data_IF_306843331481
#
_entry.id   IF_306843331481
#
_cell.length_a   1.000
_cell.length_b   1.000
_cell.length_c   1.000
_cell.angle_alpha   90.00
_cell.angle_beta   90.00
_cell.angle_gamma   90.00
#
_symmetry.space_group_name_H-M   'P 1'
#
loop_
_entity.id
_entity.type
_entity.pdbx_description
1 polymer ?
#
# COMPACT_ATOMS: atom_id res chain seq x y z
N UNK A 1 -43.29 30.73 20.42
CA UNK A 1 -42.41 31.63 19.60
C UNK A 1 -41.82 30.30 18.86
N UNK A 2 -42.03 30.44 17.37
CA UNK A 2 -41.60 29.36 16.39
C UNK A 2 -40.19 30.14 15.55
N UNK A 3 -39.12 29.56 16.55
CA UNK A 3 -37.86 29.89 15.75
C UNK A 3 -37.81 29.64 14.28
N UNK A 4 -37.62 30.65 13.42
CA UNK A 4 -37.63 30.15 11.89
C UNK A 4 -36.33 29.49 11.40
N UNK A 5 -36.70 28.63 11.08
CA UNK A 5 -35.31 27.29 10.19
C UNK A 5 -34.61 28.30 9.49
N UNK A 6 -35.04 29.60 9.07
CA UNK A 6 -33.67 30.23 8.12
C UNK A 6 -32.65 31.12 9.27
N UNK A 7 -32.87 30.96 10.36
CA UNK A 7 -32.32 31.63 11.21
C UNK A 7 -30.92 30.72 11.80
N UNK A 8 -31.77 29.25 11.98
CA UNK A 8 -30.69 27.95 11.84
C UNK A 8 -29.24 28.20 11.31
N UNK A 9 -29.89 28.19 10.31
CA UNK A 9 -29.18 27.92 8.68
C UNK A 9 -28.03 28.99 8.62
N UNK A 10 -28.40 30.30 9.08
CA UNK A 10 -27.42 31.70 8.96
C UNK A 10 -26.76 31.20 10.09
N UNK A 11 -27.11 30.80 11.09
CA UNK A 11 -25.49 30.81 12.64
C UNK A 11 -25.07 30.10 11.78
N UNK A 12 -25.53 28.70 11.78
CA UNK A 12 -24.55 27.87 10.96
C UNK A 12 -23.45 28.47 9.62
N UNK A 13 -24.13 28.98 8.38
CA UNK A 13 -23.37 29.48 7.95
C UNK A 13 -21.86 29.85 8.57
N UNK A 14 -22.43 31.29 9.26
CA UNK A 14 -21.54 31.88 9.81
C UNK A 14 -20.65 31.51 10.87
N UNK A 15 -21.00 30.41 11.64
CA UNK A 15 -19.89 29.92 12.76
C UNK A 15 -19.04 28.72 11.61
N UNK A 16 -19.57 28.35 10.04
CA UNK A 16 -18.27 28.14 9.52
C UNK A 16 -17.49 28.68 8.77
N UNK A 17 -17.48 30.32 8.62
CA UNK A 17 -17.27 31.16 8.01
C UNK A 17 -16.16 32.26 9.11
N UNK A 18 -16.21 32.05 9.98
CA UNK A 18 -15.49 32.68 11.12
C UNK A 18 -14.17 31.94 11.68
N UNK A 19 -14.19 30.80 11.58
CA UNK A 19 -12.67 29.39 11.99
C UNK A 19 -11.96 29.78 10.51
N UNK A 20 -11.75 30.84 9.78
CA UNK A 20 -10.70 30.69 8.64
C UNK A 20 -10.06 31.78 8.89
N UNK A 21 -9.98 32.83 10.30
CA UNK A 21 -8.85 34.02 10.14
C UNK A 21 -8.12 34.05 11.03
N UNK A 22 -7.73 32.68 11.74
CA UNK A 22 -7.06 32.70 12.71
C UNK A 22 -5.21 31.83 12.07
N UNK A 23 -4.41 33.02 11.65
CA UNK A 23 -3.10 33.06 11.06
C UNK A 23 -2.29 32.15 11.45
N UNK A 24 -1.81 31.21 11.47
CA UNK A 24 -1.01 30.33 12.07
C UNK A 24 0.16 31.26 13.03
N UNK A 25 -0.25 31.12 14.43
CA UNK A 25 0.59 31.27 15.63
C UNK A 25 1.98 30.93 15.03
N UNK A 26 2.89 31.27 15.05
CA UNK A 26 4.13 31.16 14.49
C UNK A 26 4.81 30.44 15.92
N UNK A 27 5.11 29.11 16.40
CA UNK A 27 5.60 28.56 17.52
C UNK A 27 6.60 27.74 16.68
N UNK A 28 7.78 28.38 16.62
CA UNK A 28 9.21 27.56 16.27
C UNK A 28 9.30 26.74 17.38
N UNK A 29 8.36 25.01 17.05
CA UNK A 29 8.93 24.19 17.85
C UNK A 29 9.60 23.18 16.98
N UNK A 30 10.97 22.99 16.77
CA UNK A 30 11.69 22.46 16.07
C UNK A 30 11.01 21.27 15.78
N UNK A 31 10.45 21.23 14.55
CA UNK A 31 9.99 20.30 13.82
C UNK A 31 10.89 19.02 13.91
N UNK A 32 10.86 17.71 14.15
CA UNK A 32 11.71 16.53 13.74
C UNK A 32 11.56 16.41 12.34
N UNK A 33 12.45 16.68 11.88
CA UNK A 33 12.49 16.04 10.32
C UNK A 33 11.89 14.18 10.40
N UNK A 34 10.82 13.73 10.31
CA UNK A 34 10.74 12.49 9.92
C UNK A 34 11.76 11.14 8.89
N UNK A 35 12.93 12.30 8.60
CA UNK A 35 13.47 11.30 7.31
C UNK A 35 12.80 10.86 6.31
N UNK A 36 11.90 10.88 6.22
CA UNK A 36 11.10 10.30 4.98
C UNK A 36 11.76 11.32 3.69
N UNK A 37 12.15 10.27 2.50
CA UNK A 37 12.57 10.60 1.15
C UNK A 37 11.79 10.57 0.01
N UNK A 38 10.83 10.90 -0.10
CA UNK A 38 9.82 10.69 -1.44
C UNK A 38 10.25 11.16 -2.57
N UNK A 39 10.11 11.08 -4.35
CA UNK A 39 10.10 10.79 -5.05
C UNK A 39 8.54 10.88 -5.92
N UNK A 40 8.59 11.68 -6.85
CA UNK A 40 6.81 11.62 -7.30
C UNK A 40 7.16 10.13 -8.44
N UNK A 41 5.89 9.78 -9.27
CA UNK A 41 6.16 9.00 -10.18
C UNK A 41 6.60 9.54 -11.50
N UNK A 42 6.46 11.13 -12.21
CA UNK A 42 7.47 11.91 -12.88
C UNK A 42 8.90 11.34 -12.55
N UNK A 43 9.43 11.84 -11.59
CA UNK A 43 11.13 11.98 -10.65
C UNK A 43 11.25 10.58 -11.02
N UNK A 44 10.48 9.42 -10.48
CA UNK A 44 11.38 8.18 -11.10
C UNK A 44 10.67 7.93 -12.26
N UNK A 45 10.19 7.76 -12.89
CA UNK A 45 10.32 7.61 -14.36
C UNK A 45 11.49 8.33 -15.06
N UNK A 46 11.70 9.43 -14.99
CA UNK A 46 12.81 10.06 -15.86
C UNK A 46 14.17 9.79 -15.10
N UNK A 47 13.97 9.27 -13.98
CA UNK A 47 15.54 9.35 -13.26
C UNK A 47 15.55 7.38 -13.14
N UNK A 48 15.07 6.87 -14.23
CA UNK A 48 15.06 5.46 -14.59
C UNK A 48 16.01 5.44 -15.69
N UNK A 49 17.53 5.48 -15.86
CA UNK A 49 17.57 5.06 -16.82
C UNK A 49 17.20 3.33 -17.34
N UNK A 50 16.15 3.50 -18.86
CA UNK A 50 16.23 2.41 -19.06
C UNK A 50 17.32 1.63 -20.08
N UNK A 51 18.22 1.63 -19.41
CA UNK A 51 18.89 0.80 -19.74
C UNK A 51 18.29 -0.48 -20.46
N UNK A 52 18.04 -0.85 -21.38
CA UNK A 52 17.68 -2.40 -22.01
C UNK A 52 18.89 -3.14 -21.79
N UNK A 53 19.04 -3.69 -21.07
CA UNK A 53 20.37 -4.78 -20.66
C UNK A 53 19.76 -5.84 -21.96
N UNK A 54 20.09 -5.63 -23.00
CA UNK A 54 19.77 -6.82 -23.96
C UNK A 54 20.04 -8.05 -23.76
N UNK A 55 20.88 -8.07 -22.44
CA UNK A 55 21.59 -9.67 -22.11
C UNK A 55 20.32 -10.09 -20.70
N UNK A 56 18.95 -9.24 -20.43
CA UNK A 56 18.64 -10.13 -19.14
C UNK A 56 17.88 -11.25 -19.37
N UNK A 57 18.41 -12.11 -18.72
CA UNK A 57 17.92 -13.65 -18.94
C UNK A 57 16.59 -14.52 -18.27
N UNK A 58 15.94 -13.37 -17.71
CA UNK A 58 14.50 -12.99 -16.78
C UNK A 58 13.87 -12.47 -16.51
N UNK A 59 12.84 -11.68 -17.14
CA UNK A 59 11.63 -10.62 -16.50
C UNK A 59 12.34 -9.97 -15.12
N UNK A 60 12.37 -8.90 -14.84
CA UNK A 60 12.01 -8.30 -13.68
C UNK A 60 10.66 -8.56 -12.83
N UNK A 61 10.06 -8.97 -11.68
CA UNK A 61 9.14 -8.89 -12.24
C UNK A 61 8.34 -8.26 -10.15
N UNK A 62 6.90 -7.54 -10.37
CA UNK A 62 6.60 -7.26 -9.13
C UNK A 62 5.47 -7.38 -8.61
N UNK A 63 5.51 -7.85 -7.48
CA UNK A 63 4.00 -8.03 -6.73
C UNK A 63 3.71 -6.45 -5.93
N UNK A 64 2.49 -6.00 -6.61
CA UNK A 64 1.57 -5.03 -5.78
C UNK A 64 1.25 -5.12 -5.18
N UNK A 65 1.11 -5.15 -3.48
CA UNK A 65 0.21 -5.13 -2.69
C UNK A 65 -0.84 -3.93 -2.39
N UNK A 66 -2.38 -3.88 -2.67
CA UNK A 66 -3.07 -2.41 -2.16
C UNK A 66 -3.70 -2.04 -1.53
N UNK A 67 -3.86 -1.49 -0.76
CA UNK A 67 -4.85 -0.73 0.26
C UNK A 67 -6.26 -1.78 0.56
N UNK A 68 -6.15 -1.17 2.09
CA UNK A 68 -7.56 -2.20 2.43
C UNK A 68 -8.02 -2.31 3.68
N UNK A 69 -6.86 -1.85 4.68
CA UNK A 69 -7.22 -1.66 5.86
C UNK A 69 -7.19 -3.47 6.59
N UNK A 70 -8.52 -4.13 7.58
CA UNK A 70 -8.20 -5.33 7.80
C UNK A 70 -8.72 -6.32 6.92
N UNK A 71 -8.70 -6.05 5.69
CA UNK A 71 -8.62 -6.90 4.74
C UNK A 71 -7.53 -7.39 4.18
N UNK A 72 -6.29 -7.04 4.78
CA UNK A 72 -4.70 -6.91 4.81
C UNK A 72 -4.25 -8.45 5.19
N UNK A 73 -5.27 -9.35 6.13
CA UNK A 73 -4.87 -10.88 5.89
C UNK A 73 -5.35 -11.04 4.88
N UNK A 74 -5.82 -11.10 3.71
CA UNK A 74 -5.94 -11.96 2.61
C UNK A 74 -4.53 -11.70 1.52
N UNK A 75 -3.93 -10.65 2.06
CA UNK A 75 -2.08 -10.59 1.31
C UNK A 75 -1.12 -11.31 1.47
N UNK A 76 -1.20 -12.21 3.17
CA UNK A 76 -0.86 -12.68 3.71
C UNK A 76 -1.15 -14.44 3.06
N UNK A 77 -2.78 -14.67 2.68
CA UNK A 77 -2.88 -15.61 2.07
C UNK A 77 -2.56 -15.58 0.53
N UNK A 78 -2.36 -14.78 -0.05
CA UNK A 78 -1.50 -14.42 -1.86
C UNK A 78 -0.31 -14.73 -1.33
N UNK A 79 0.41 -14.51 -0.30
CA UNK A 79 2.21 -14.32 -0.39
C UNK A 79 2.34 -15.99 -0.08
N UNK A 80 1.48 -16.55 0.74
CA UNK A 80 1.38 -18.37 0.74
C UNK A 80 1.00 -19.01 -0.38
N UNK A 81 0.25 -18.68 -1.24
CA UNK A 81 -0.47 -19.26 -2.19
C UNK A 81 1.11 -19.39 -3.77
N UNK A 82 1.64 -18.01 -3.33
CA UNK A 82 2.76 -17.34 -4.79
C UNK A 82 4.15 -18.48 -4.23
N UNK A 83 3.96 -18.32 -2.56
CA UNK A 83 5.26 -18.95 -2.53
C UNK A 83 5.11 -20.41 -2.62
N UNK A 84 4.03 -21.06 -2.62
CA UNK A 84 4.04 -22.55 -2.95
C UNK A 84 4.22 -23.18 -4.09
N UNK A 85 3.88 -21.84 -5.50
CA UNK A 85 4.57 -22.20 -6.92
C UNK A 85 5.87 -21.68 -7.16
N UNK A 86 6.55 -21.24 -6.54
CA UNK A 86 7.95 -20.39 -6.65
C UNK A 86 7.86 -19.04 -6.94
N UNK A 87 6.95 -18.77 -6.91
CA UNK A 87 6.46 -16.90 -6.93
C UNK A 87 8.14 -16.16 -6.46
N UNK A 88 9.12 -15.54 -6.86
CA UNK A 88 9.84 -14.86 -5.96
C UNK A 88 10.05 -13.50 -6.11
N UNK A 89 9.53 -12.42 -5.87
CA UNK A 89 9.12 -10.79 -6.75
C UNK A 89 10.98 -10.33 -6.63
N UNK A 90 10.91 -9.65 -7.76
CA UNK A 90 12.62 -8.54 -7.38
C UNK A 90 11.70 -7.49 -6.60
N UNK A 91 10.69 -7.23 -6.87
CA UNK A 91 10.21 -5.75 -6.78
C UNK A 91 8.45 -6.08 -5.88
N UNK A 92 8.62 -5.05 -4.84
CA UNK A 92 7.24 -4.67 -3.85
C UNK A 92 7.10 -3.10 -3.40
N UNK A 93 5.69 -3.58 -3.84
CA UNK A 93 5.03 -2.14 -3.83
C UNK A 93 3.80 -2.61 -3.14
N UNK A 94 3.69 -1.64 -1.88
CA UNK A 94 2.93 -1.28 -1.38
C UNK A 94 2.24 0.00 -0.78
N UNK A 95 0.82 -0.04 -0.61
CA UNK A 95 0.09 0.98 -0.25
C UNK A 95 -1.06 0.37 0.96
N UNK A 96 -0.98 1.49 2.29
CA UNK A 96 -1.46 1.30 3.22
C UNK A 96 -0.88 -0.04 4.13
N UNK A 97 -2.28 -1.20 4.33
CA UNK A 97 -2.27 -2.37 4.66
C UNK A 97 -1.02 -3.38 3.68
N UNK A 98 -1.05 -2.65 2.35
CA UNK A 98 0.01 -3.50 1.66
C UNK A 98 1.32 -2.59 1.78
N UNK A 99 1.38 -1.98 2.26
CA UNK A 99 2.72 -1.38 2.88
C UNK A 99 2.84 -2.04 3.94
N UNK A 100 2.42 -2.32 5.11
CA UNK A 100 2.43 -3.04 6.30
C UNK A 100 2.61 -4.31 6.43
N UNK A 101 2.25 -5.36 5.39
CA UNK A 101 2.55 -6.27 4.60
C UNK A 101 3.58 -7.05 4.18
N UNK A 102 3.71 -5.56 3.28
CA UNK A 102 4.59 -5.86 1.99
C UNK A 102 6.51 -5.42 2.58
N UNK A 103 6.36 -4.97 3.58
CA UNK A 103 7.53 -4.14 4.02
C UNK A 103 8.33 -5.62 4.74
N UNK A 104 7.88 -6.20 5.32
CA UNK A 104 8.58 -7.48 6.93
C UNK A 104 8.47 -8.40 4.81
N UNK A 105 7.64 -8.60 4.30
CA UNK A 105 8.22 -9.37 3.42
C UNK A 105 9.11 -9.03 2.11
N UNK A 106 9.14 -8.12 1.87
CA UNK A 106 10.10 -7.42 1.22
C UNK A 106 11.76 -7.40 1.95
N UNK A 107 11.56 -7.49 3.57
CA UNK A 107 12.61 -7.66 4.05
C UNK A 107 13.22 -9.25 4.40
N UNK A 108 12.56 -9.94 3.83
CA UNK A 108 12.77 -11.63 3.80
C UNK A 108 12.01 -12.51 4.79
N UNK A 109 10.88 -11.65 5.65
CA UNK A 109 10.13 -12.50 6.18
C UNK A 109 9.22 -13.66 5.87
N UNK A 110 8.51 -14.83 5.92
CA UNK A 110 8.04 -15.64 4.93
C UNK A 110 6.32 -15.50 5.54
N UNK A 111 5.45 -16.10 4.30
CA UNK A 111 3.72 -15.65 4.61
C UNK A 111 3.77 -16.57 6.30
N UNK A 112 4.14 -17.53 6.50
CA UNK A 112 4.30 -18.33 8.03
C UNK A 112 4.60 -17.17 8.81
N UNK A 113 5.70 -16.52 9.16
CA UNK A 113 5.90 -15.75 10.10
C UNK A 113 5.10 -14.29 9.83
N UNK A 114 4.63 -13.85 8.77
CA UNK A 114 3.77 -12.74 9.11
C UNK A 114 2.39 -13.32 9.51
N UNK A 115 1.95 -14.26 8.99
CA UNK A 115 0.87 -14.85 9.57
C UNK A 115 0.74 -15.06 11.38
N UNK A 116 1.62 -15.42 12.14
CA UNK A 116 2.07 -15.63 12.91
C UNK A 116 2.40 -14.40 14.01
N UNK A 117 3.07 -13.47 13.77
CA UNK A 117 3.02 -12.23 13.72
C UNK A 117 1.73 -11.16 13.87
N UNK A 118 0.89 -11.37 12.88
CA UNK A 118 -0.58 -10.74 12.80
C UNK A 118 -1.73 -11.45 13.74
N UNK A 119 -1.54 -12.98 13.94
CA UNK A 119 -2.33 -13.71 15.03
C UNK A 119 -1.84 -13.03 16.16
N UNK A 120 -0.58 -12.90 16.99
CA UNK A 120 -0.25 -12.69 18.14
C UNK A 120 -0.80 -11.18 18.40
N UNK A 121 -0.75 -10.23 17.22
CA UNK A 121 -0.67 -8.57 17.44
C UNK A 121 -2.48 -8.32 17.78
N UNK A 122 -2.76 -7.55 18.75
CA UNK A 122 -3.96 -6.89 18.77
C UNK A 122 -3.94 -5.80 18.01
N UNK A 123 -5.03 -5.36 17.36
CA UNK A 123 -4.90 -4.81 16.12
C UNK A 123 -4.49 -3.16 17.69
N UNK A 124 -5.77 -3.54 18.41
CA UNK A 124 -5.89 -2.47 19.30
C UNK A 124 -4.52 -1.63 19.79
N UNK A 125 -3.68 -2.68 20.03
CA UNK A 125 -2.22 -2.45 21.14
C UNK A 125 -1.60 -1.48 19.82
N UNK A 126 -1.40 -1.44 18.19
CA UNK A 126 -1.25 -0.31 17.73
C UNK A 126 -1.51 1.02 17.56
N UNK A 127 -3.22 1.05 18.42
CA UNK A 127 -3.31 2.71 18.44
C UNK A 127 -2.88 2.86 19.30
N UNK A 128 -2.02 3.90 19.29
CA UNK A 128 -1.85 4.83 20.02
C UNK A 128 -2.94 6.19 19.94
N UNK A 129 -3.63 6.74 20.73
CA UNK A 129 -4.83 7.62 20.32
C UNK A 129 -4.54 8.40 21.24
N UNK A 130 -4.88 9.69 20.70
CA UNK A 130 -4.19 11.04 20.93
C UNK A 130 -5.96 11.84 20.50
N UNK A 131 -5.78 13.30 20.91
CA UNK A 131 -6.40 14.63 20.85
C UNK A 131 -6.07 15.77 20.04
N UNK A 132 -5.57 15.11 19.11
CA UNK A 132 -4.96 16.62 18.54
C UNK A 132 -5.42 17.01 17.72
N UNK A 133 -7.15 16.64 17.56
CA UNK A 133 -7.68 17.57 16.67
C UNK A 133 -7.42 16.76 14.80
N UNK A 134 -6.55 16.32 14.35
CA UNK A 134 -6.01 16.22 13.17
C UNK A 134 -6.10 14.72 13.07
N UNK A 135 -6.29 14.14 13.54
CA UNK A 135 -7.13 12.33 13.70
C UNK A 135 -7.07 11.88 15.08
N UNK A 136 -7.81 10.39 15.37
CA UNK A 136 -7.74 9.80 16.83
C UNK A 136 -6.15 8.69 16.88
N UNK A 137 -5.14 8.43 16.21
CA UNK A 137 -4.39 7.76 16.07
C UNK A 137 -2.93 8.23 15.73
N UNK A 138 -1.99 8.64 16.81
CA UNK A 138 -0.78 8.91 16.10
C UNK A 138 0.35 8.18 15.34
N UNK A 139 0.12 6.71 15.24
CA UNK A 139 0.70 5.93 14.24
C UNK A 139 2.16 5.44 14.70
N UNK A 140 2.61 5.95 15.62
CA UNK A 140 4.09 5.62 16.30
C UNK A 140 3.94 4.13 16.84
N UNK A 141 2.83 3.63 17.51
CA UNK A 141 3.06 2.47 17.73
C UNK A 141 2.56 1.29 16.62
N UNK A 142 2.55 1.74 15.63
CA UNK A 142 2.25 0.98 14.44
C UNK A 142 3.63 0.63 13.77
N UNK A 143 4.44 2.02 13.84
CA UNK A 143 5.94 2.29 13.49
C UNK A 143 6.82 1.42 14.02
N UNK A 144 6.77 1.59 15.14
CA UNK A 144 7.89 0.78 16.02
C UNK A 144 7.07 -0.69 15.88
N UNK A 145 6.41 -1.41 15.55
CA UNK A 145 5.80 -2.52 15.31
C UNK A 145 6.37 -3.55 13.90
N UNK A 146 6.19 -2.39 13.11
CA UNK A 146 6.92 -3.12 11.48
C UNK A 146 8.25 -2.77 12.18
N UNK A 147 8.50 -1.79 12.54
CA UNK A 147 10.53 -2.11 12.60
C UNK A 147 10.80 -2.91 13.40
N UNK A 148 10.20 -3.49 14.05
CA UNK A 148 10.41 -4.83 14.58
C UNK A 148 10.39 -6.17 14.10
N UNK A 149 9.97 -6.28 12.99
CA UNK A 149 9.69 -7.55 12.22
C UNK A 149 10.47 -6.67 11.32
N UNK A 150 11.34 -5.97 10.73
CA UNK A 150 12.19 -5.87 9.93
C UNK A 150 13.30 -5.85 10.64
N UNK A 151 13.69 -6.10 11.82
CA UNK A 151 15.07 -5.86 12.70
C UNK A 151 15.43 -4.23 12.52
N UNK A 152 14.80 -3.28 12.42
CA UNK A 152 15.13 -2.07 12.30
C UNK A 152 15.98 -1.68 11.03
N UNK A 153 15.98 -2.44 10.08
CA UNK A 153 16.77 -2.33 9.08
C UNK A 153 16.12 -1.25 7.83
N UNK A 154 17.00 -0.40 7.45
CA UNK A 154 15.87 0.72 6.22
C UNK A 154 15.69 0.11 4.83
N UNK A 155 14.85 0.70 4.63
CA UNK A 155 13.71 -0.37 3.24
C UNK A 155 15.02 -0.56 2.35
N UNK A 156 15.71 0.23 2.00
CA UNK A 156 16.75 0.68 1.06
C UNK A 156 17.79 -0.58 0.91
N UNK A 157 17.91 -0.99 2.19
CA UNK A 157 18.59 -2.72 2.32
C UNK A 157 18.13 -4.05 2.13
N UNK A 158 16.36 -3.92 1.93
CA UNK A 158 15.73 -5.03 1.77
C UNK A 158 16.10 -5.73 0.59
N UNK A 159 16.83 -7.22 0.77
CA UNK A 159 16.97 -8.49 -0.18
C UNK A 159 16.19 -7.92 -1.47
N UNK A 160 14.84 -7.46 -1.31
CA UNK A 160 13.63 -7.13 -2.34
C UNK A 160 13.69 -5.76 -2.43
N UNK A 161 13.83 -5.10 -3.56
CA UNK A 161 13.36 -3.94 -3.61
C UNK A 161 12.25 -3.26 -3.30
N UNK A 162 12.03 -2.80 -2.37
CA UNK A 162 10.65 -2.34 -1.98
C UNK A 162 10.14 -0.43 -2.12
N UNK A 163 8.73 -0.25 -2.07
CA UNK A 163 8.54 1.01 -2.59
C UNK A 163 7.07 0.82 -1.69
N UNK A 164 6.95 2.01 -0.50
CA UNK A 164 5.50 2.17 -0.55
C UNK A 164 4.95 3.69 -0.75
N UNK A 165 3.20 3.74 -1.07
CA UNK A 165 3.09 5.05 -1.51
C UNK A 165 1.98 5.60 -0.57
N UNK A 166 2.11 6.72 -0.28
CA UNK A 166 1.55 7.72 0.40
C UNK A 166 1.33 8.85 -0.32
N UNK A 167 0.13 9.83 -0.08
CA UNK A 167 -0.29 10.84 -0.48
C UNK A 167 0.11 12.27 -0.14
N UNK A 168 0.72 13.17 -0.83
CA UNK A 168 0.95 14.75 -0.44
C UNK A 168 -0.69 15.17 -0.49
N UNK A 169 -0.66 15.47 0.67
CA UNK A 169 -2.56 16.22 0.42
C UNK A 169 -1.81 17.43 -0.51
N UNK A 170 -1.43 18.51 -0.05
CA UNK A 170 -1.04 19.62 -0.86
C UNK A 170 -1.37 19.82 -2.52
N UNK A 171 -0.46 18.96 -3.00
CA UNK A 171 -0.41 18.90 -3.96
C UNK A 171 -1.18 17.70 -4.83
N UNK A 172 -2.08 16.71 -4.11
CA UNK A 172 -2.72 15.77 -4.55
C UNK A 172 -2.23 14.87 -5.56
N UNK A 173 -0.89 14.32 -5.14
CA UNK A 173 -0.11 13.82 -5.86
C UNK A 173 0.13 12.13 -5.26
N UNK A 174 0.56 11.12 -5.58
CA UNK A 174 0.88 9.74 -4.99
C UNK A 174 2.57 10.46 -4.51
N UNK A 175 3.19 9.70 -3.59
CA UNK A 175 4.75 10.21 -3.52
C UNK A 175 5.00 8.73 -2.68
N UNK A 176 6.26 8.22 -3.76
CA UNK A 176 6.90 6.69 -3.65
C UNK A 176 8.05 7.37 -2.42
N UNK A 177 7.95 6.02 -1.18
CA UNK A 177 8.98 6.38 -0.60
C UNK A 177 9.97 5.02 -0.33
N UNK A 178 11.07 5.03 -1.14
CA UNK A 178 11.73 3.80 -1.47
C UNK A 178 13.01 3.98 -0.28
N UNK A 179 13.06 4.83 0.75
CA UNK A 179 14.28 4.75 1.46
C UNK A 179 13.83 5.06 3.06
N UNK A 180 14.54 5.31 4.26
CA UNK A 180 14.09 5.31 5.34
C UNK A 180 13.91 4.37 6.03
N UNK A 181 13.41 4.89 7.19
CA UNK A 181 13.30 3.60 8.34
C UNK A 181 11.69 2.85 7.84
N UNK A 182 11.62 1.67 8.02
CA UNK A 182 10.53 1.13 7.52
C UNK A 182 9.47 1.39 8.22
N UNK A 183 9.05 1.55 9.41
CA UNK A 183 7.83 1.93 10.54
C UNK A 183 7.16 3.38 9.81
N UNK A 184 8.33 4.61 9.96
CA UNK A 184 7.75 5.42 9.61
C UNK A 184 7.32 5.58 8.09
N UNK A 185 7.94 4.95 6.74
CA UNK A 185 7.57 4.47 5.29
C UNK A 185 6.22 3.62 6.08
N UNK A 186 5.95 2.69 6.86
CA UNK A 186 4.47 2.22 6.50
C UNK A 186 3.18 2.83 7.07
N UNK A 187 4.17 3.75 7.96
CA UNK A 187 2.99 4.65 9.05
C UNK A 187 2.09 5.48 8.11
N UNK A 188 3.65 6.34 7.18
CA UNK A 188 3.15 7.70 6.10
C UNK A 188 2.14 6.93 5.02
N UNK A 189 2.27 5.77 4.72
CA UNK A 189 1.48 5.11 3.47
C UNK A 189 0.31 4.63 4.29
N UNK A 190 -0.09 4.04 5.70
CA UNK A 190 -1.04 4.12 6.22
C UNK A 190 -1.64 5.08 6.97
N UNK A 191 -1.80 5.92 6.64
CA UNK A 191 -2.16 7.87 7.40
C UNK A 191 -3.59 7.83 6.64
N UNK A 192 -4.75 7.04 7.17
CA UNK A 192 -6.12 7.02 6.52
C UNK A 192 -6.40 8.34 6.99
N UNK A 193 -7.08 9.33 6.28
CA UNK A 193 -7.71 10.95 6.68
C UNK A 193 -8.42 10.29 7.68
N UNK A 194 -8.91 11.46 8.43
CA UNK A 194 -9.72 11.16 9.67
C UNK A 194 -9.05 10.20 11.28
N UNK A 195 -8.85 9.55 10.78
CA UNK A 195 -8.37 8.25 11.82
C UNK A 195 -6.96 8.58 11.99
N UNK A 196 -5.95 8.84 11.63
CA UNK A 196 -4.30 8.63 11.90
C UNK A 196 -4.47 10.05 11.73
N UNK A 197 -3.22 10.48 12.68
CA UNK A 197 -2.62 12.21 12.38
C UNK A 197 -2.20 11.83 11.22
N UNK A 198 -2.21 12.77 10.17
CA UNK A 198 -1.38 12.95 8.97
C UNK A 198 0.12 12.90 9.57
N UNK A 199 0.88 12.93 8.55
CA UNK A 199 2.42 12.83 8.71
C UNK A 199 3.24 14.56 8.03
N UNK A 200 3.50 14.91 9.09
CA UNK A 200 4.58 16.03 8.48
C UNK A 200 5.73 15.97 7.18
N UNK A 201 5.52 16.50 6.26
CA UNK A 201 6.50 16.25 5.10
C UNK A 201 6.49 17.53 3.90
N UNK A 202 7.80 17.87 4.30
CA UNK A 202 8.36 19.38 3.49
C UNK A 202 7.04 20.03 3.99
N UNK A 203 6.65 21.28 3.27
CA UNK A 203 5.70 22.43 3.18
C UNK A 203 4.41 22.06 3.86
N UNK A 204 3.87 20.76 3.34
CA UNK A 204 2.50 19.96 3.78
C UNK A 204 2.50 18.80 4.77
N UNK A 205 1.59 17.76 4.33
CA UNK A 205 1.51 16.75 5.04
C UNK A 205 1.35 15.23 3.71
N UNK A 206 1.17 14.02 4.64
CA UNK A 206 1.28 13.03 3.93
C UNK A 206 0.15 12.38 4.42
N UNK A 207 -0.77 11.86 3.70
CA UNK A 207 -1.74 11.22 4.16
C UNK A 207 -1.79 9.70 2.93
N UNK A 208 -2.68 8.55 4.04
CA UNK A 208 -2.57 7.30 3.04
C UNK A 208 -2.70 7.04 1.66
N UNK A 209 -1.38 6.32 1.04
CA UNK A 209 -1.87 6.26 0.04
C UNK A 209 -2.91 6.41 -0.98
N UNK A 210 -3.73 5.33 -0.66
CA UNK A 210 -5.04 4.98 -1.13
C UNK A 210 -6.28 6.17 -1.61
N UNK A 211 -5.67 6.86 -1.11
CA UNK A 211 -6.61 8.55 -1.94
C UNK A 211 -5.98 8.66 -3.48
N UNK A 212 -4.78 8.58 -3.39
CA UNK A 212 -4.57 8.81 -4.89
C UNK A 212 -4.11 7.08 -5.69
N UNK A 213 -3.50 6.16 -5.42
CA UNK A 213 -3.21 5.24 -5.84
C UNK A 213 -3.14 3.79 -5.19
N UNK A 214 -4.31 3.40 -4.61
CA UNK A 214 -4.93 2.54 -3.75
C UNK A 214 -3.70 0.97 -3.78
N UNK A 215 -3.99 0.96 -5.61
CA UNK A 215 -3.00 -0.51 -6.19
C UNK A 215 -2.25 0.45 -7.01
N UNK A 216 -0.89 0.45 -6.29
CA UNK A 216 0.33 0.75 -7.29
C UNK A 216 0.79 0.24 -8.41
N UNK A 217 0.07 -0.06 -9.57
CA UNK A 217 1.26 -0.70 -10.48
C UNK A 217 1.82 -0.12 -11.53
N UNK A 218 1.38 1.26 -11.25
CA UNK A 218 2.20 2.10 -12.13
C UNK A 218 3.15 2.44 -11.29
N UNK A 219 3.82 2.65 -10.18
CA UNK A 219 4.67 2.93 -9.19
C UNK A 219 5.83 1.35 -9.94
N UNK A 220 5.29 0.20 -9.58
CA UNK A 220 5.81 -1.09 -9.97
C UNK A 220 6.61 -0.70 -11.57
N UNK A 221 5.80 -0.30 -12.39
CA UNK A 221 5.79 -0.20 -13.98
C UNK A 221 7.12 1.03 -13.98
N UNK A 222 7.70 1.87 -13.33
CA UNK A 222 8.38 2.81 -13.15
C UNK A 222 9.54 2.76 -12.51
N UNK A 223 9.90 1.64 -11.03
CA UNK A 223 10.75 0.71 -10.59
C UNK A 223 11.19 -0.12 -11.81
N UNK A 224 10.82 -0.46 -13.03
CA UNK A 224 11.50 -1.44 -14.26
C UNK A 224 11.00 -2.63 -13.96
N UNK A 225 9.96 -2.71 -13.21
CA UNK A 225 8.99 -3.88 -13.58
C UNK A 225 8.29 -4.86 -15.10
N UNK A 226 9.17 -5.29 -15.34
CA UNK A 226 8.56 -6.08 -16.75
C UNK A 226 7.10 -7.10 -16.75
N UNK A 227 6.73 -7.48 -15.94
CA UNK A 227 5.68 -8.31 -15.01
C UNK A 227 5.64 -7.76 -13.63
N UNK A 228 4.30 -7.25 -13.88
CA UNK A 228 3.21 -6.48 -12.53
C UNK A 228 1.90 -8.14 -12.08
N UNK A 229 2.62 -8.36 -10.77
CA UNK A 229 0.98 -9.15 -10.42
C UNK A 229 0.72 -8.04 -9.47
N UNK A 230 -0.42 -7.57 -9.17
CA UNK A 230 -1.40 -7.01 -8.46
C UNK A 230 -2.44 -7.49 -7.54
N UNK A 231 -2.50 -7.20 -6.49
CA UNK A 231 -3.70 -7.52 -5.06
C UNK A 231 -4.43 -6.26 -4.70
N UNK A 232 -5.86 -6.92 -5.57
CA UNK A 232 -6.47 -5.48 -5.18
C UNK A 232 -7.49 -6.36 -3.99
N UNK A 233 -7.33 -6.05 -2.66
CA UNK A 233 -8.30 -6.05 -1.77
C UNK A 233 -9.43 -5.45 -1.57
N UNK A 234 -9.68 -4.24 -2.01
CA UNK A 234 -10.17 -3.11 -1.78
C UNK A 234 -11.62 -2.74 -2.79
N UNK A 235 -10.75 -2.68 -4.20
CA UNK A 235 -11.97 -2.18 -5.20
C UNK A 235 -12.99 -3.97 -5.88
N UNK A 236 -12.34 -4.83 -5.83
CA UNK A 236 -13.11 -5.32 -5.86
C UNK A 236 -13.65 -6.64 -4.73
N UNK A 237 -13.89 -5.71 -3.38
CA UNK A 237 -14.26 -6.17 -2.41
C UNK A 237 -15.60 -5.49 -2.12
N UNK A 238 -16.25 -6.11 -1.41
CA UNK A 238 -17.38 -5.58 -0.30
C UNK A 238 -17.15 -4.03 0.40
N UNK A 239 -18.27 -3.32 -0.20
CA UNK A 239 -18.20 -1.54 0.18
C UNK A 239 -18.65 -1.49 1.62
N UNK A 240 -17.75 -1.09 2.78
CA UNK A 240 -18.34 -0.46 4.08
C UNK A 240 -19.69 0.07 3.81
N UNK A 241 -20.40 -0.48 5.08
CA UNK A 241 -21.91 -0.48 5.21
C UNK A 241 -22.38 1.14 5.36
N UNK A 242 -23.07 1.76 4.73
CA UNK A 242 -23.77 3.15 5.17
C UNK A 242 -24.32 3.08 6.68
N UNK A 243 -24.02 2.59 7.29
CA UNK A 243 -24.93 2.54 9.10
C UNK A 243 -24.29 3.61 9.69
N UNK A 244 -23.08 4.39 10.04
CA UNK A 244 -22.68 5.77 10.61
C UNK A 244 -21.78 6.85 9.94
N UNK A 245 -21.83 8.19 10.47
CA UNK A 245 -21.19 8.59 9.67
C UNK A 245 -19.65 8.13 9.07
N UNK A 246 -18.73 7.74 10.07
CA UNK A 246 -17.19 6.98 9.63
C UNK A 246 -17.51 5.94 8.55
N UNK A 247 -18.13 5.30 8.55
CA UNK A 247 -18.72 4.26 7.55
C UNK A 247 -18.76 4.60 6.11
N UNK A 248 -19.46 5.77 5.91
CA UNK A 248 -20.01 6.82 5.62
C UNK A 248 -18.63 7.07 4.35
N UNK A 249 -18.17 8.04 5.21
CA UNK A 249 -17.11 8.55 5.21
C UNK A 249 -15.65 7.09 4.37
N UNK A 250 -15.53 6.42 5.29
CA UNK A 250 -14.54 5.22 4.88
C UNK A 250 -15.25 4.17 3.07
N UNK A 251 -16.65 4.94 2.85
CA UNK A 251 -17.13 4.13 1.72
C UNK A 251 -17.28 5.11 0.74
N UNK A 252 -17.29 6.40 0.97
CA UNK A 252 -16.70 7.57 -0.38
C UNK A 252 -15.43 7.20 -0.79
N UNK A 253 -14.63 7.27 0.34
CA UNK A 253 -13.04 7.29 0.26
C UNK A 253 -13.05 5.97 -0.87
N UNK A 254 -13.55 4.81 -0.32
CA UNK A 254 -13.16 3.28 -1.38
C UNK A 254 -14.10 3.81 -2.86
N UNK A 255 -14.92 4.00 -3.07
CA UNK A 255 -15.72 4.85 -4.19
C UNK A 255 -14.70 5.39 -5.33
N UNK A 256 -13.98 6.66 -4.40
CA UNK A 256 -13.63 7.47 -4.97
C UNK A 256 -12.24 6.78 -5.67
N UNK A 257 -11.34 6.26 -4.14
CA UNK A 257 -10.02 5.61 -4.75
C UNK A 257 -10.20 4.07 -6.05
N UNK A 258 -11.74 4.18 -5.94
CA UNK A 258 -11.75 2.66 -6.54
C UNK A 258 -11.97 3.15 -8.49
N UNK A 259 -12.59 4.64 -8.27
CA UNK A 259 -12.55 5.58 -9.52
C UNK A 259 -11.10 5.78 -10.05
N UNK A 260 -10.76 6.22 -9.75
CA UNK A 260 -9.02 6.48 -9.41
C UNK A 260 -7.92 5.32 -10.11
N UNK A 261 -8.24 4.07 -9.63
CA UNK A 261 -7.87 2.86 -9.74
C UNK A 261 -7.86 2.06 -11.00
N UNK A 262 -9.03 2.27 -11.50
CA UNK A 262 -9.68 1.35 -12.63
C UNK A 262 -8.37 1.15 -13.84
N UNK A 263 -7.87 2.26 -14.30
CA UNK A 263 -7.21 2.60 -15.50
C UNK A 263 -5.82 1.68 -14.94
N UNK A 264 -5.16 2.11 -13.96
CA UNK A 264 -3.84 1.44 -13.41
C UNK A 264 -4.27 0.10 -13.22
N UNK A 265 -5.24 -0.59 -12.60
CA UNK A 265 -5.55 -1.85 -12.42
C UNK A 265 -5.32 -2.59 -13.77
N UNK A 266 -6.17 -1.99 -14.73
CA UNK A 266 -5.80 -2.48 -16.00
C UNK A 266 -4.50 -2.70 -16.89
N UNK A 267 -3.39 -2.03 -16.36
CA UNK A 267 -1.76 -1.97 -16.52
C UNK A 267 -1.31 -3.37 -15.78
N UNK A 268 -2.19 -3.62 -14.80
CA UNK A 268 -1.43 -5.32 -14.32
C UNK A 268 -1.34 -6.33 -15.28
N UNK A 269 -0.58 -7.26 -15.58
CA UNK A 269 -0.39 -8.65 -16.35
C UNK A 269 -1.29 -9.60 -15.55
N UNK A 270 -1.25 -9.51 -14.14
CA UNK A 270 -2.04 -10.31 -13.34
C UNK A 270 -2.63 -9.98 -12.27
N UNK A 271 -4.02 -10.02 -12.35
CA UNK A 271 -4.96 -9.06 -11.50
C UNK A 271 -5.20 -10.57 -10.17
N UNK A 272 -4.89 -10.26 -8.60
CA UNK A 272 -5.12 -10.81 -7.91
C UNK A 272 -6.24 -10.29 -6.58
N UNK A 273 -7.63 -10.58 -6.88
CA UNK A 273 -8.76 -9.81 -6.44
C UNK A 273 -10.05 -10.81 -5.54
N UNK A 274 -9.46 -10.87 -4.43
CA UNK A 274 -10.06 -11.37 -3.31
C UNK A 274 -11.03 -10.54 -2.91
N UNK A 275 -12.40 -11.29 -3.08
CA UNK A 275 -13.76 -10.62 -2.45
C UNK A 275 -14.07 -10.83 -0.70
N UNK A 276 -13.24 -9.88 -0.34
CA UNK A 276 -13.29 -9.83 1.45
C UNK A 276 -13.70 -8.37 1.75
N UNK A 277 -14.32 -9.15 3.08
CA UNK A 277 -15.65 -8.37 3.60
C UNK A 277 -14.36 -7.18 5.05
N UNK A 278 -14.49 -6.11 5.00
CA UNK A 278 -13.84 -5.42 6.27
C UNK A 278 -14.24 -5.75 7.55
N UNK A 279 -15.77 -5.95 7.62
CA UNK A 279 -16.02 -6.73 8.68
C UNK A 279 -15.71 -8.33 9.31
N UNK A 280 -14.84 -8.87 8.22
CA UNK A 280 -14.86 -10.19 8.23
C UNK A 280 -13.71 -10.56 9.24
N UNK A 281 -12.42 -9.64 9.50
CA UNK A 281 -11.39 -10.11 9.96
C UNK A 281 -11.48 -9.27 11.89
N UNK A 282 -12.58 -9.21 12.35
CA UNK A 282 -12.52 -8.96 13.12
C UNK A 282 -12.08 -9.99 14.75
N UNK A 283 -12.44 -10.98 14.38
CA UNK A 283 -11.93 -12.82 14.93
C UNK A 283 -11.11 -13.24 14.62
N UNK A 284 -10.57 -14.55 15.65
CA UNK A 284 -9.73 -15.42 14.67
C UNK A 284 -10.06 -15.90 13.69
N UNK A 285 -11.34 -16.43 13.87
CA UNK A 285 -11.98 -17.28 12.36
C UNK A 285 -12.15 -16.49 11.00
N UNK A 286 -12.48 -15.10 11.77
CA UNK A 286 -12.79 -13.89 10.48
C UNK A 286 -11.75 -14.05 9.54
N UNK A 287 -10.23 -13.64 10.64
CA UNK A 287 -8.91 -12.80 9.97
C UNK A 287 -8.41 -14.66 9.47
N UNK A 288 -8.84 -15.88 9.44
CA UNK A 288 -8.75 -17.36 8.82
C UNK A 288 -9.19 -17.44 7.66
N UNK A 289 -10.37 -17.12 7.84
CA UNK A 289 -11.32 -16.96 6.38
C UNK A 289 -10.86 -15.57 5.54
N UNK A 290 -10.35 -14.33 5.49
CA UNK A 290 -10.22 -13.66 4.90
C UNK A 290 -8.66 -14.05 4.37
N UNK A 291 -7.66 -14.60 5.20
CA UNK A 291 -6.51 -15.30 4.70
C UNK A 291 -6.83 -16.46 3.24
N UNK A 292 -7.66 -17.42 3.76
CA UNK A 292 -8.15 -18.54 3.10
C UNK A 292 -8.91 -18.22 1.66
N UNK A 293 -8.99 -16.54 1.70
CA UNK A 293 -9.88 -16.05 0.50
C UNK A 293 -8.77 -15.30 -0.46
N UNK A 294 -7.71 -14.93 0.23
CA UNK A 294 -6.88 -14.21 -0.50
C UNK A 294 -5.43 -15.80 -1.41
N UNK A 295 -5.83 -17.23 -0.29
CA UNK A 295 -5.38 -18.35 -1.00
C UNK A 295 -5.73 -18.63 -2.56
N UNK A 296 -6.93 -19.20 -1.90
CA UNK A 296 -7.79 -19.61 -3.05
C UNK A 296 -7.91 -18.72 -4.15
N UNK A 297 -7.77 -17.07 -4.16
CA UNK A 297 -7.99 -16.25 -5.22
C UNK A 297 -6.24 -16.25 -5.72
N UNK A 298 -5.19 -16.52 -5.10
CA UNK A 298 -4.14 -16.26 -5.81
C UNK A 298 -3.80 -17.95 -6.70
N UNK A 299 -4.28 -18.92 -6.16
CA UNK A 299 -4.20 -20.15 -6.97
C UNK A 299 -4.78 -20.26 -7.66
N UNK A 300 -6.31 -19.61 -7.85
CA UNK A 300 -7.21 -19.19 -9.21
C UNK A 300 -6.10 -18.63 -10.48
N UNK A 301 -5.54 -17.95 -9.33
CA UNK A 301 -4.58 -16.50 -10.77
C UNK A 301 -3.16 -17.43 -11.30
N UNK A 302 -2.88 -18.46 -10.51
CA UNK A 302 -1.62 -19.16 -10.71
C UNK A 302 -1.46 -19.58 -12.29
N UNK A 303 -2.19 -20.44 -12.92
CA UNK A 303 -2.22 -20.60 -14.02
C UNK A 303 -1.62 -19.65 -15.30
N UNK A 304 -2.34 -18.18 -15.13
CA UNK A 304 -2.18 -17.25 -15.95
C UNK A 304 -0.51 -17.00 -15.28
N UNK A 305 -0.13 -16.71 -14.25
CA UNK A 305 0.78 -16.17 -14.24
C UNK A 305 2.48 -16.96 -14.65
N UNK A 306 1.64 -18.27 -14.14
CA UNK A 306 2.85 -19.74 -14.97
C UNK A 306 3.27 -19.18 -16.85
N UNK A 307 1.71 -19.00 -17.39
CA UNK A 307 1.65 -18.80 -18.52
C UNK A 307 3.07 -17.59 -19.32
N UNK A 308 2.80 -16.69 -17.94
CA UNK A 308 3.48 -15.73 -18.74
C UNK A 308 4.88 -15.34 -18.28
N UNK A 309 5.12 -15.94 -17.48
CA UNK A 309 6.60 -16.49 -17.06
C UNK A 309 7.02 -17.32 -17.79
N UNK A 310 6.21 -18.89 -18.71
CA UNK A 310 6.84 -19.36 -19.84
C UNK A 310 7.22 -18.83 -20.76
N UNK A 311 6.14 -17.89 -21.52
CA UNK A 311 5.85 -17.07 -22.76
C UNK A 311 6.99 -16.07 -22.69
N UNK A 312 7.57 -15.17 -21.57
CA UNK A 312 9.01 -14.31 -21.56
C UNK A 312 10.39 -15.60 -21.26
N UNK A 313 10.61 -16.82 -21.36
CA UNK A 313 11.29 -17.84 -21.63
C UNK A 313 11.25 -17.94 -22.93
N UNK A 314 10.45 -18.39 -23.26
CA UNK A 314 10.67 -18.74 -25.33
C UNK A 314 11.08 -16.81 -25.83
N UNK A 315 10.01 -15.57 -25.68
CA UNK A 315 10.50 -14.76 -26.15
C UNK A 315 12.61 -14.51 -25.83
N UNK A 316 12.85 -14.56 -24.88
CA UNK A 316 14.46 -14.68 -24.52
C UNK A 316 15.27 -15.96 -24.98
N UNK A 317 14.33 -16.75 -25.57
CA UNK A 317 15.61 -17.78 -26.25
C UNK A 317 15.24 -17.60 -27.41
N UNK A 318 14.22 -16.76 -28.34
CA UNK A 318 14.42 -16.88 -29.44
C UNK A 318 14.57 -15.59 -29.96
N UNK A 319 15.39 -14.58 -28.76
CA UNK A 319 16.15 -13.38 -29.41
C UNK A 319 17.32 -13.56 -29.72
N UNK A 320 17.92 -13.29 -31.39
CA UNK A 320 19.19 -13.44 -31.99
C UNK A 320 19.93 -12.82 -31.38
N UNK A 321 20.99 -13.49 -30.68
CA UNK A 321 22.46 -13.25 -29.59
C UNK A 321 22.70 -14.23 -29.23
N UNK A 322 23.81 -14.77 -29.56
CA UNK A 322 24.63 -15.86 -29.04
C UNK A 322 24.43 -17.41 -29.07
N UNK A 323 24.89 -18.68 -29.60
CA UNK A 323 24.88 -19.81 -29.22
C UNK A 323 25.05 -20.02 -27.76
N UNK A 324 24.69 -20.63 -27.04
CA UNK A 324 24.72 -21.31 -25.23
C UNK A 324 25.89 -22.58 -25.69
N UNK A 325 26.79 -22.01 -25.15
CA UNK A 325 27.94 -23.03 -24.94
C UNK A 325 27.29 -24.20 -23.85
N UNK A 326 27.30 -24.91 -24.12
CA UNK A 326 26.80 -26.02 -23.39
C UNK A 326 28.02 -26.79 -22.50
N UNK A 327 28.16 -25.80 -21.68
CA UNK A 327 29.33 -26.16 -20.29
C UNK A 327 28.90 -26.26 -19.21
N UNK A 328 28.86 -27.20 -18.78
CA UNK A 328 28.93 -28.16 -17.30
C UNK A 328 26.99 -27.80 -16.32
N UNK A 329 26.73 -28.61 -17.50
CA UNK A 329 26.16 -29.47 -16.03
C UNK A 329 27.29 -30.34 -15.31
N UNK A 330 27.68 -30.07 -14.20
CA UNK A 330 27.75 -31.58 -13.12
C UNK A 330 27.58 -30.54 -11.63
#
# INVERSE_FOLDING_TARGET
>A
MKLSWRCVLSALLCALLATSCAGPASTSKTVRDNGLRGTTLEEMRTGTDRTTDPVRRRPVVALVLGGGGLRGYAHIGVLQALEEIGFDPDIVVGTSIGAIVGAPYAAGASPGELWTCAGDTRVYSLADFTATGTGFVKGEALARWVDSLVASKPIERFPRRFAAVATDLERSIPVILTQGDAGEVARASASIPGVFVPIRYRDGVLVDGGVTSVVPVRVARAMGADIVVAVDIYCHSPRYPATSIMSIVLRTMQAQSCLIAQNELAEADVLIAPAVSPAGAQDAAGRERVRQAGYDAAKSAAPQLEALLRQWQQVVRSAPGEPISNATLR
#
